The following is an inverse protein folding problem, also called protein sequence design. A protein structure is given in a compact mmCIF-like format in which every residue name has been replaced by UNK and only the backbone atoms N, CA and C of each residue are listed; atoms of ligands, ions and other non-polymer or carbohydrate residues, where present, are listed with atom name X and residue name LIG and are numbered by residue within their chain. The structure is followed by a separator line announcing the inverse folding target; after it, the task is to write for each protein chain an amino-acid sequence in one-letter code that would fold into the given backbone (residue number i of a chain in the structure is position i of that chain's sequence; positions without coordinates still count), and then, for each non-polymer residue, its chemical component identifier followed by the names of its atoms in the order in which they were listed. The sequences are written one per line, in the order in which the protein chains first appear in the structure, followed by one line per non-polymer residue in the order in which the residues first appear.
data_IF_458500017223
#
_entry.id   IF_458500017223
#
_cell.length_a   1.000
_cell.length_b   1.000
_cell.length_c   1.000
_cell.angle_alpha   90.00
_cell.angle_beta   90.00
_cell.angle_gamma   90.00
#
_symmetry.space_group_name_H-M   'P 1'
#
loop_
_entity.id
_entity.type
_entity.pdbx_description
1 polymer ?
#
# COMPACT_ATOMS: atom_id res chain seq x y z
N UNK A 1 -15.27 18.70 11.77
CA UNK A 1 -14.52 19.60 11.45
C UNK A 1 -14.38 19.21 10.04
N UNK A 2 -14.17 19.60 9.20
CA UNK A 2 -12.69 19.50 7.72
C UNK A 2 -11.59 19.17 8.10
N UNK A 3 -11.28 17.96 8.15
CA UNK A 3 -9.17 18.36 8.00
C UNK A 3 -8.80 18.25 6.53
N UNK A 4 -8.80 20.12 6.46
CA UNK A 4 -8.38 21.16 5.70
C UNK A 4 -6.80 20.50 5.57
N UNK A 5 -6.34 19.84 4.32
CA UNK A 5 -4.59 19.17 4.24
C UNK A 5 -4.84 18.53 5.42
N UNK A 6 -5.09 17.32 5.76
CA UNK A 6 -4.35 15.99 6.25
C UNK A 6 -3.34 15.36 6.00
N UNK A 7 -2.70 15.88 6.98
CA UNK A 7 -0.93 15.08 6.71
C UNK A 7 -1.35 13.40 6.83
N UNK A 8 -0.89 13.16 5.33
CA UNK A 8 -1.16 11.48 5.05
C UNK A 8 -0.08 11.24 4.81
N UNK A 9 1.03 9.85 5.07
CA UNK A 9 1.93 9.60 4.44
C UNK A 9 1.19 8.19 3.58
N UNK A 10 2.14 7.85 2.67
CA UNK A 10 1.86 6.25 1.91
C UNK A 10 3.17 5.39 2.42
N UNK A 11 2.38 4.51 2.53
CA UNK A 11 2.91 2.63 2.82
C UNK A 11 2.48 2.32 1.50
N UNK A 12 3.83 1.43 1.30
CA UNK A 12 3.77 0.14 0.49
C UNK A 12 3.68 -0.67 0.65
N UNK A 13 3.76 -2.03 1.04
CA UNK A 13 4.21 -3.05 1.45
C UNK A 13 4.39 -3.99 -0.15
N UNK A 14 5.80 -4.09 -0.16
CA UNK A 14 6.69 -4.76 -0.96
C UNK A 14 7.82 -5.66 -0.40
N UNK A 15 7.11 -6.70 0.66
CA UNK A 15 8.37 -7.38 1.16
C UNK A 15 7.86 -8.96 0.77
N UNK A 16 7.02 -9.18 -0.03
CA UNK A 16 6.23 -10.74 -0.28
C UNK A 16 7.69 -11.44 -1.35
N UNK A 17 7.64 -12.85 -0.75
CA UNK A 17 8.84 -13.86 -1.74
C UNK A 17 8.44 -13.97 -3.03
N UNK A 18 7.12 -13.53 -3.38
CA UNK A 18 6.19 -13.92 -4.81
C UNK A 18 6.17 -15.22 -5.25
N UNK A 19 5.98 -16.24 -4.57
CA UNK A 19 6.72 -18.22 -4.59
C UNK A 19 5.89 -18.88 -5.70
N UNK A 20 4.47 -17.92 -6.17
CA UNK A 20 3.64 -18.81 -7.18
C UNK A 20 4.47 -18.07 -8.37
N UNK A 21 4.87 -16.75 -8.48
CA UNK A 21 5.54 -15.83 -9.65
C UNK A 21 6.45 -16.67 -10.56
N UNK A 22 7.63 -16.90 -9.39
CA UNK A 22 8.91 -17.48 -8.94
C UNK A 22 9.55 -16.86 -9.50
N UNK A 23 9.25 -15.64 -9.31
CA UNK A 23 10.78 -14.45 -9.49
C UNK A 23 10.08 -13.45 -9.03
N UNK A 24 10.46 -12.38 -8.26
CA UNK A 24 10.25 -10.98 -7.31
C UNK A 24 9.23 -10.40 -8.48
N UNK A 25 7.49 -10.16 -7.94
CA UNK A 25 6.86 -9.73 -8.61
C UNK A 25 6.87 -8.03 -8.80
N UNK A 26 7.38 -7.43 -7.76
CA UNK A 26 8.62 -6.16 -7.78
C UNK A 26 9.00 -5.43 -8.63
N UNK A 27 9.70 -6.37 -9.66
CA UNK A 27 11.00 -6.22 -10.84
C UNK A 27 9.90 -6.97 -12.02
N UNK A 28 8.59 -7.36 -12.24
CA UNK A 28 7.92 -7.15 -13.35
C UNK A 28 8.32 -6.09 -14.16
N UNK A 29 8.26 -6.32 -15.46
CA UNK A 29 8.27 -5.09 -16.64
C UNK A 29 6.98 -4.99 -16.79
N UNK A 30 6.37 -3.31 -17.22
CA UNK A 30 5.61 -3.44 -17.52
C UNK A 30 5.59 -3.02 -18.93
N UNK A 31 4.82 -2.97 -19.85
CA UNK A 31 4.74 -2.38 -21.58
C UNK A 31 5.31 -0.79 -21.73
N UNK A 32 5.09 0.10 -20.80
CA UNK A 32 6.47 1.31 -20.40
C UNK A 32 7.11 0.90 -20.14
N UNK A 33 8.09 -0.12 -19.93
CA UNK A 33 9.07 -0.24 -18.93
C UNK A 33 9.41 -0.26 -17.96
N UNK A 34 8.76 0.32 -17.14
CA UNK A 34 9.09 0.46 -15.52
C UNK A 34 8.52 -1.21 -15.07
N UNK A 35 9.30 -1.34 -13.71
CA UNK A 35 8.55 -2.38 -13.12
C UNK A 35 7.58 -2.32 -12.22
N UNK A 36 6.71 -3.03 -11.95
CA UNK A 36 5.75 -2.80 -11.00
C UNK A 36 5.96 -2.21 -9.56
N UNK A 37 6.87 -2.32 -9.23
CA UNK A 37 7.32 -1.44 -7.81
C UNK A 37 7.50 -0.10 -8.25
N UNK A 38 8.43 0.33 -8.93
CA UNK A 38 8.60 1.33 -9.50
C UNK A 38 7.12 2.19 -10.32
N UNK A 39 6.54 1.68 -11.23
CA UNK A 39 5.26 2.28 -11.11
C UNK A 39 4.38 2.51 -10.06
N UNK A 40 4.40 1.47 -9.00
CA UNK A 40 3.67 1.79 -7.59
C UNK A 40 4.00 2.73 -6.92
N UNK A 41 5.17 3.34 -6.58
CA UNK A 41 6.17 4.12 -6.36
C UNK A 41 5.94 5.42 -6.59
N UNK A 42 6.15 6.12 -7.98
CA UNK A 42 5.40 6.58 -8.93
C UNK A 42 3.95 7.23 -8.64
N UNK A 43 3.32 6.23 -8.57
CA UNK A 43 1.98 6.52 -8.58
C UNK A 43 1.66 7.32 -7.37
N UNK A 44 2.05 6.61 -6.06
CA UNK A 44 2.52 7.42 -4.92
C UNK A 44 2.75 8.33 -4.66
N UNK A 45 4.37 9.07 -5.19
CA UNK A 45 5.11 10.27 -5.01
C UNK A 45 4.08 11.28 -5.91
N UNK A 46 3.74 10.75 -6.86
CA UNK A 46 3.16 11.80 -7.67
C UNK A 46 1.70 12.54 -7.28
N UNK A 47 0.67 11.39 -6.12
CA UNK A 47 -0.02 11.60 -5.37
C UNK A 47 0.07 12.90 -4.18
N UNK A 48 -1.52 13.33 -3.25
CA UNK A 48 -1.17 14.46 -2.80
C UNK A 48 -0.43 13.66 -1.27
N UNK A 49 0.42 13.07 -1.22
CA UNK A 49 1.08 12.25 0.13
C UNK A 49 1.78 13.06 0.87
N UNK A 50 2.56 13.37 2.05
CA UNK A 50 3.52 14.12 2.82
C UNK A 50 5.03 13.36 2.06
N UNK A 51 5.21 12.35 2.01
CA UNK A 51 6.20 11.32 1.64
C UNK A 51 5.82 9.67 1.55
N UNK A 52 6.74 8.79 1.19
CA UNK A 52 6.55 7.52 0.67
C UNK A 52 7.42 6.67 1.42
N UNK A 53 6.88 5.85 2.10
CA UNK A 53 7.78 4.91 2.67
C UNK A 53 7.75 3.41 1.71
N UNK A 54 8.66 2.84 1.55
CA UNK A 54 8.37 1.31 1.09
C UNK A 54 9.07 0.49 1.92
N UNK A 55 8.17 -0.84 2.25
CA UNK A 55 8.86 -2.23 2.92
C UNK A 55 8.82 -3.23 2.16
N UNK A 56 10.57 -3.23 2.52
CA UNK A 56 10.59 -4.69 1.66
C UNK A 56 11.72 -5.59 2.49
N UNK A 57 11.69 -6.69 1.78
CA UNK A 57 11.59 -8.34 2.52
C UNK A 57 11.96 -9.11 1.79
N UNK A 58 11.76 -10.13 1.49
CA UNK A 58 12.04 -11.47 0.65
C UNK A 58 12.63 -10.85 -0.55
N UNK A 59 13.57 -11.30 -1.39
CA UNK A 59 14.58 -10.75 -2.21
C UNK A 59 15.36 -9.15 -2.39
N UNK A 60 15.15 -8.81 -1.30
CA UNK A 60 15.50 -7.12 -0.39
C UNK A 60 17.26 -6.88 -1.75
N UNK A 61 17.90 -7.79 -1.62
CA UNK A 61 19.08 -7.37 -2.34
C UNK A 61 19.07 -7.23 -4.23
N UNK A 62 18.36 -8.16 -4.22
CA UNK A 62 18.16 -8.28 -6.10
C UNK A 62 17.09 -6.79 -6.22
N UNK A 63 15.88 -6.74 -5.47
CA UNK A 63 14.82 -5.82 -5.69
C UNK A 63 15.83 -4.66 -5.78
N UNK A 64 16.96 -3.74 -4.61
CA UNK A 64 18.08 -2.67 -4.30
C UNK A 64 18.48 -2.50 -5.96
N UNK A 65 19.30 -3.82 -6.03
CA UNK A 65 20.39 -3.67 -7.15
C UNK A 65 19.43 -2.70 -8.16
N UNK A 66 18.21 -3.05 -8.49
CA UNK A 66 17.45 -2.30 -9.63
C UNK A 66 16.81 -1.26 -9.23
N UNK A 67 16.46 -0.53 -8.20
CA UNK A 67 15.71 0.15 -7.63
C UNK A 67 16.56 1.34 -6.99
N UNK A 68 17.76 1.53 -7.11
CA UNK A 68 18.51 2.47 -6.44
C UNK A 68 18.01 3.62 -7.03
N UNK A 69 17.62 4.12 -8.24
CA UNK A 69 17.62 5.37 -8.89
C UNK A 69 15.90 5.73 -8.04
N UNK A 70 15.13 4.80 -8.15
CA UNK A 70 13.90 5.15 -7.82
C UNK A 70 13.08 4.80 -6.53
N UNK A 71 13.70 3.92 -5.73
CA UNK A 71 13.20 3.72 -4.35
C UNK A 71 12.69 4.61 -3.58
N UNK A 72 13.82 5.29 -3.09
CA UNK A 72 13.75 6.55 -2.64
C UNK A 72 13.67 5.98 -0.68
N UNK A 73 12.79 6.31 -0.04
CA UNK A 73 13.12 5.99 1.42
C UNK A 73 12.16 4.70 1.13
N UNK A 74 12.91 3.56 2.13
CA UNK A 74 12.62 2.39 1.99
C UNK A 74 12.98 1.95 3.75
N UNK A 75 12.49 0.74 4.34
CA UNK A 75 12.87 -0.02 5.24
C UNK A 75 12.88 -1.43 4.85
N UNK A 76 13.64 -2.24 5.61
CA UNK A 76 14.12 -3.73 5.72
C UNK A 76 13.10 -4.31 6.37
N UNK A 77 12.39 -5.24 6.10
CA UNK A 77 11.22 -6.19 7.38
C UNK A 77 12.34 -7.49 7.66
N UNK A 78 13.15 -7.77 8.43
CA UNK A 78 13.73 -8.96 8.38
C UNK A 78 12.74 -10.06 9.26
N UNK A 79 11.84 -9.95 9.32
CA UNK A 79 10.61 -11.00 9.89
C UNK A 79 9.75 -11.01 8.74
N UNK A 80 9.97 -10.80 7.69
CA UNK A 80 8.92 -10.55 6.31
C UNK A 80 7.92 -12.50 5.82
N UNK A 81 8.86 -13.47 6.80
CA UNK A 81 8.04 -14.89 7.07
C UNK A 81 6.96 -14.83 7.82
N UNK A 82 6.91 -14.21 8.58
CA UNK A 82 5.84 -14.36 9.76
C UNK A 82 4.76 -13.84 9.07
N UNK A 83 4.74 -13.24 8.00
CA UNK A 83 3.59 -12.96 7.42
C UNK A 83 2.85 -10.96 6.97
N UNK A 84 2.38 -10.74 6.35
CA UNK A 84 1.96 -9.60 5.37
C UNK A 84 1.92 -8.82 6.84
N UNK A 85 1.60 -8.83 7.84
CA UNK A 85 1.48 -8.05 9.05
C UNK A 85 2.66 -7.63 9.50
N UNK A 86 3.43 -8.64 9.89
CA UNK A 86 5.23 -8.12 10.43
C UNK A 86 5.77 -6.74 9.26
N UNK A 87 5.30 -6.85 7.99
CA UNK A 87 5.60 -5.59 7.40
C UNK A 87 4.93 -4.47 7.56
N UNK A 88 3.61 -4.44 7.80
CA UNK A 88 2.63 -3.82 8.16
C UNK A 88 2.96 -2.78 9.35
N UNK A 89 3.21 -3.27 10.41
CA UNK A 89 3.43 -3.48 11.77
C UNK A 89 5.21 -2.57 11.87
N UNK A 90 6.16 -3.57 11.12
CA UNK A 90 7.85 -2.36 10.74
C UNK A 90 7.07 -1.15 10.30
N UNK A 91 6.11 -1.29 9.09
CA UNK A 91 6.03 0.23 8.44
C UNK A 91 5.27 1.08 8.83
N UNK A 92 4.40 0.82 9.65
CA UNK A 92 3.47 1.60 10.29
C UNK A 92 4.25 2.40 11.44
N UNK A 93 4.89 1.57 12.45
CA UNK A 93 6.30 1.98 13.80
C UNK A 93 6.75 2.80 13.15
N UNK A 94 7.99 2.53 12.20
CA UNK A 94 8.48 3.66 11.45
C UNK A 94 8.02 5.28 11.29
N UNK A 95 6.88 5.09 10.51
CA UNK A 95 6.20 6.43 9.98
C UNK A 95 5.75 7.09 11.31
N UNK A 96 4.88 6.54 12.33
CA UNK A 96 4.98 7.45 13.19
C UNK A 96 5.69 7.83 14.29
N UNK A 97 6.83 6.85 14.31
CA UNK A 97 8.70 7.14 15.51
C UNK A 97 8.63 8.52 14.60
N UNK A 98 9.07 8.83 13.03
CA UNK A 98 9.76 9.15 12.19
C UNK A 98 8.55 10.89 12.12
N UNK A 99 7.54 10.87 11.78
CA UNK A 99 6.67 11.59 11.59
C UNK A 99 4.90 11.47 12.81
N UNK A 100 5.12 12.22 13.79
CA UNK A 100 4.17 11.97 14.82
C UNK A 100 3.10 12.86 15.09
N UNK A 101 3.34 13.77 13.89
CA UNK A 101 1.97 14.90 13.37
C UNK A 101 1.30 14.04 11.84
N UNK A 102 1.64 12.64 11.98
CA UNK A 102 0.25 12.18 10.64
C UNK A 102 -0.89 12.45 10.98
N UNK A 103 -1.97 12.60 10.33
CA UNK A 103 -3.04 12.26 10.92
C UNK A 103 -3.76 11.03 9.69
N UNK A 104 -2.88 9.91 8.77
CA UNK A 104 -3.56 9.09 8.55
C UNK A 104 -2.18 8.71 7.52
N UNK A 105 -2.66 7.29 7.42
CA UNK A 105 -1.54 6.46 6.36
C UNK A 105 -2.51 6.09 5.79
N UNK A 106 -1.81 5.91 4.14
CA UNK A 106 -2.59 4.94 2.95
C UNK A 106 -1.34 4.11 2.95
N UNK A 107 -2.30 2.72 3.12
CA UNK A 107 -1.44 1.73 2.50
C UNK A 107 -1.66 1.43 1.58
N UNK A 108 -0.60 0.48 0.68
CA UNK A 108 -1.06 0.07 -0.48
C UNK A 108 0.23 -1.16 -0.86
N UNK A 109 0.24 -1.78 -2.08
CA UNK A 109 0.57 -2.82 -2.15
C UNK A 109 1.26 -2.69 -3.88
N UNK A 110 2.38 -3.71 -4.24
CA UNK A 110 3.08 -3.16 -5.39
C UNK A 110 2.35 -4.18 -6.47
N UNK A 111 1.36 -4.85 -6.40
CA UNK A 111 1.02 -5.92 -7.16
C UNK A 111 -0.11 -5.33 -8.21
N UNK A 112 -0.71 -4.06 -7.68
CA UNK A 112 -2.08 -3.80 -8.26
C UNK A 112 -1.40 -3.12 -9.41
N UNK A 113 -1.43 -3.43 -11.00
CA UNK A 113 -1.07 -2.82 -11.93
C UNK A 113 -1.81 -1.73 -12.59
N UNK A 114 -2.97 -1.49 -12.04
CA UNK A 114 -3.98 -0.32 -12.48
C UNK A 114 -4.21 0.65 -11.73
N UNK A 115 -3.10 0.19 -10.57
CA UNK A 115 -3.09 1.43 -9.34
C UNK A 115 -2.69 2.84 -10.45
N UNK A 116 -3.76 4.27 -10.29
CA UNK A 116 -3.39 5.14 -10.35
C UNK A 116 -3.17 6.17 -9.36
N UNK A 117 -2.46 7.60 -9.60
CA UNK A 117 -2.16 8.68 -8.21
C UNK A 117 -3.82 9.37 -8.57
N UNK A 118 -4.84 9.23 -9.62
CA UNK A 118 -5.88 9.71 -9.63
C UNK A 118 -6.71 9.31 -8.28
N UNK A 119 -6.67 7.67 -8.68
CA UNK A 119 -7.38 7.11 -7.32
C UNK A 119 -6.86 7.06 -6.09
N UNK A 120 -5.80 7.04 -6.02
CA UNK A 120 -4.97 7.45 -4.60
C UNK A 120 -5.76 8.71 -3.61
N UNK A 121 -5.72 9.78 -4.91
CA UNK A 121 -5.88 11.10 -4.71
C UNK A 121 -7.66 11.31 -4.33
N UNK A 122 -8.65 10.40 -5.21
CA UNK A 122 -9.77 10.17 -4.25
C UNK A 122 -10.12 9.88 -3.02
N UNK A 123 -9.08 8.54 -2.58
CA UNK A 123 -8.90 8.29 -1.01
C UNK A 123 -8.61 9.59 -0.31
N UNK A 124 -7.57 10.04 -1.03
CA UNK A 124 -7.68 10.80 0.03
C UNK A 124 -8.31 12.51 0.13
N UNK A 125 -8.82 12.93 -0.82
CA UNK A 125 -10.09 13.70 -0.83
C UNK A 125 -10.88 13.37 0.41
N UNK A 126 -11.50 12.69 0.01
CA UNK A 126 -12.66 11.72 0.74
C UNK A 126 -12.12 12.07 2.22
N UNK A 127 -11.32 11.38 2.61
CA UNK A 127 -10.57 11.35 3.72
C UNK A 127 -10.38 12.59 4.73
N UNK A 128 -9.79 14.05 3.71
CA UNK A 128 -9.84 15.33 4.34
C UNK A 128 -11.19 15.78 4.04
N UNK A 129 -12.38 15.32 3.60
CA UNK A 129 -13.30 16.22 3.98
C UNK A 129 -14.33 15.46 4.66
N UNK A 130 -14.40 13.87 5.26
CA UNK A 130 -15.27 13.52 6.10
C UNK A 130 -14.32 13.13 7.47
N UNK A 131 -15.12 12.64 8.48
CA UNK A 131 -14.56 12.40 9.85
C UNK A 131 -14.51 11.28 10.11
N UNK A 132 -14.56 10.60 8.65
CA UNK A 132 -14.37 9.21 8.66
C UNK A 132 -13.03 8.26 8.93
N UNK A 133 -13.04 7.41 9.49
CA UNK A 133 -11.56 6.70 10.12
C UNK A 133 -10.89 6.02 9.09
N UNK A 134 -11.77 5.47 7.99
CA UNK A 134 -11.29 4.61 7.16
C UNK A 134 -12.03 4.94 5.48
N UNK A 135 -11.01 5.08 4.63
CA UNK A 135 -11.53 5.47 2.65
C UNK A 135 -10.65 4.36 2.40
N UNK A 136 -11.17 2.86 1.75
CA UNK A 136 -10.85 2.19 0.95
C UNK A 136 -11.38 2.12 -0.30
N UNK A 137 -11.16 1.45 -1.34
CA UNK A 137 -11.01 1.40 -2.23
C UNK A 137 -11.83 -0.16 -2.61
N UNK A 138 -12.65 -0.30 -3.06
CA UNK A 138 -13.83 -0.84 -3.35
C UNK A 138 -13.72 -1.48 -5.03
N UNK A 139 -13.71 -2.91 -5.03
CA UNK A 139 -13.40 -3.80 -6.42
C UNK A 139 -14.23 -5.12 -6.13
N UNK A 140 -14.55 -5.63 -6.92
CA UNK A 140 -15.37 -7.20 -6.69
C UNK A 140 -16.17 -7.28 -5.74
N UNK A 141 -16.78 -6.44 -5.46
CA UNK A 141 -18.25 -6.29 -4.20
C UNK A 141 -17.37 -6.44 -2.78
N UNK A 142 -15.79 -6.00 -2.72
CA UNK A 142 -15.34 -6.37 -1.54
C UNK A 142 -14.55 -4.95 -1.26
N UNK A 143 -14.12 -4.55 -0.01
CA UNK A 143 -13.39 -3.46 0.49
C UNK A 143 -12.16 -4.24 0.30
N UNK A 144 -10.47 -3.31 0.20
CA UNK A 144 -9.39 -3.69 0.06
C UNK A 144 -8.31 -2.00 0.11
N UNK A 145 -7.21 -2.64 -0.12
CA UNK A 145 -6.48 -1.60 -0.10
C UNK A 145 -6.37 -1.21 -2.18
N UNK A 146 -6.06 0.26 -2.18
CA UNK A 146 -5.59 0.91 -1.34
C UNK A 146 -6.34 1.52 -0.74
N UNK A 147 -6.03 1.70 0.68
CA UNK A 147 -6.88 2.21 1.91
C UNK A 147 -6.28 3.85 3.03
N UNK A 148 -6.72 3.93 3.01
CA UNK A 148 -6.37 5.36 4.18
C UNK A 148 -6.97 4.95 5.51
N UNK A 149 -5.86 5.24 6.16
CA UNK A 149 -6.57 4.88 8.02
C UNK A 149 -6.40 6.01 9.04
N UNK A 150 -6.94 6.07 9.60
CA UNK A 150 -6.78 7.74 10.41
C UNK A 150 -5.58 7.03 11.74
N UNK A 151 -5.31 8.42 12.18
CA UNK A 151 -4.42 7.90 13.21
C UNK A 151 -4.81 7.60 14.48
N UNK A 152 -6.19 7.69 15.03
CA UNK A 152 -6.62 6.98 15.82
C UNK A 152 -6.75 5.57 15.49
N UNK A 153 -6.35 4.62 14.61
CA UNK A 153 -6.55 3.55 13.96
C UNK A 153 -4.77 2.77 14.29
N UNK A 154 -3.86 3.80 14.10
CA UNK A 154 -2.57 3.44 14.07
C UNK A 154 -1.87 2.16 15.00
N UNK A 155 -2.42 1.87 16.37
CA UNK A 155 -2.23 0.95 17.41
C UNK A 155 -3.00 -0.08 17.10
N UNK A 156 -3.52 0.01 16.58
CA UNK A 156 -4.69 -1.36 15.79
C UNK A 156 -3.83 -1.66 14.80
N UNK A 157 -3.23 -0.95 13.64
CA UNK A 157 -2.63 -1.19 12.81
C UNK A 157 -1.58 -1.38 13.28
N UNK A 158 -0.79 -1.87 14.07
CA UNK A 158 0.27 -1.92 15.18
C UNK A 158 -0.15 -3.61 15.71
N UNK A 159 -1.01 -3.57 15.78
CA UNK A 159 -1.66 -4.92 16.99
C UNK A 159 -2.48 -5.53 15.79
N UNK A 160 -2.08 -5.88 14.51
CA UNK A 160 -2.18 -7.23 13.85
C UNK A 160 -1.78 -7.66 13.79
N UNK A 161 -1.67 -9.13 14.41
CA UNK A 161 -1.54 -10.47 14.54
C UNK A 161 -1.76 -12.01 13.73
N UNK A 162 -2.41 -11.34 12.97
CA UNK A 162 -2.84 -12.33 11.18
C UNK A 162 -2.18 -12.13 10.24
N UNK A 163 -2.54 -12.93 9.24
CA UNK A 163 -1.69 -13.31 7.36
C UNK A 163 -2.39 -12.14 6.90
N UNK A 164 -3.63 -11.55 7.41
CA UNK A 164 -4.60 -10.79 6.45
C UNK A 164 -4.14 -9.25 6.44
N UNK A 165 -3.19 -8.81 6.95
CA UNK A 165 -2.76 -7.47 7.28
C UNK A 165 -3.60 -6.08 7.47
N UNK A 166 -3.72 -5.10 7.03
CA UNK A 166 -4.73 -4.16 7.17
C UNK A 166 -6.47 -4.46 6.75
N UNK A 167 -6.43 -5.43 5.89
CA UNK A 167 -7.83 -6.22 5.57
C UNK A 167 -8.63 -6.45 7.30
N UNK A 168 -8.47 -7.04 7.83
CA UNK A 168 -8.78 -7.32 9.06
C UNK A 168 -9.16 -5.99 9.52
N UNK A 169 -8.75 -4.63 10.10
CA UNK A 169 -9.33 -3.58 10.22
C UNK A 169 -10.57 -3.26 9.40
N UNK A 170 -10.36 -3.31 7.88
CA UNK A 170 -11.86 -3.35 6.83
C UNK A 170 -12.63 -4.37 7.40
N UNK A 171 -12.89 -5.28 7.52
CA UNK A 171 -13.76 -6.31 8.08
C UNK A 171 -14.07 -5.71 9.15
N UNK A 172 -13.19 -5.60 11.13
CA UNK A 172 -13.92 -4.94 11.63
C UNK A 172 -14.56 -4.01 11.56
N UNK A 173 -14.67 -2.81 11.06
CA UNK A 173 -15.11 -1.56 10.89
C UNK A 173 -16.26 -1.29 9.67
N UNK A 174 -16.38 -2.58 8.91
CA UNK A 174 -17.45 -2.54 8.16
C UNK A 174 -18.15 -1.64 7.29
N UNK A 175 -18.72 -1.19 8.42
CA UNK A 175 -19.95 -0.30 8.42
C UNK A 175 -19.80 1.04 8.59
N UNK A 176 -18.40 1.32 9.20
CA UNK A 176 -17.91 2.63 9.31
C UNK A 176 -16.68 3.40 8.10
N UNK A 177 -16.61 1.83 6.98
CA UNK A 177 -15.78 1.89 5.81
C UNK A 177 -16.02 3.23 4.74
N UNK A 178 -15.76 4.18 4.29
CA UNK A 178 -16.29 4.73 2.77
C UNK A 178 -15.81 4.36 1.71
N UNK A 179 -16.16 3.13 0.95
CA UNK A 179 -15.60 2.75 -0.08
C UNK A 179 -15.46 3.36 -1.79
N UNK A 180 -14.23 3.61 -2.33
CA UNK A 180 -14.23 4.18 -3.33
C UNK A 180 -14.09 3.62 -4.70
N UNK A 181 -14.94 3.11 -5.36
CA UNK A 181 -14.90 2.04 -6.63
C UNK A 181 -13.20 2.41 -7.16
N UNK A 182 -12.46 1.13 -7.40
CA UNK A 182 -11.20 1.15 -8.16
C UNK A 182 -11.50 0.42 -9.40
N UNK A 183 -11.30 0.67 -10.27
CA UNK A 183 -11.70 -0.30 -11.48
C UNK A 183 -10.18 -1.01 -11.61
N UNK A 184 -10.87 -2.40 -11.70
CA UNK A 184 -9.82 -3.30 -12.19
C UNK A 184 -9.25 -3.42 -10.74
N UNK A 185 -9.24 -3.26 -9.65
CA UNK A 185 -8.38 -3.31 -8.44
C UNK A 185 -8.12 -4.22 -7.64
N UNK A 186 -8.98 -5.27 -8.17
CA UNK A 186 -8.92 -6.92 -8.45
C UNK A 186 -8.14 -7.90 -8.81
N UNK A 187 -7.55 -7.14 -9.49
CA UNK A 187 -6.34 -7.74 -10.80
C UNK A 187 -5.13 -7.45 -10.33
N UNK A 188 -4.85 -8.60 -9.35
CA UNK A 188 -3.21 -8.41 -9.15
C UNK A 188 -2.19 -9.40 -9.45
N UNK A 189 -0.85 -9.32 -9.50
CA UNK A 189 -0.16 -9.95 -10.22
C UNK A 189 0.43 -10.82 -9.27
N UNK A 190 0.16 -12.26 -9.13
CA UNK A 190 0.34 -13.55 -8.41
C UNK A 190 1.06 -14.50 -8.99
N UNK A 191 0.94 -15.16 -10.07
CA UNK A 191 1.06 -15.73 -11.47
C UNK A 191 1.44 -15.81 -12.48
N UNK A 192 1.91 -15.75 -13.10
CA UNK A 192 2.43 -16.06 -14.82
C UNK A 192 1.19 -15.76 -15.65
N UNK A 193 0.55 -16.37 -15.14
CA UNK A 193 -0.87 -16.12 -16.21
C UNK A 193 -1.36 -14.61 -15.71
N UNK A 194 -0.88 -14.23 -14.58
CA UNK A 194 -2.03 -12.75 -14.36
C UNK A 194 -0.69 -11.86 -15.48
N UNK A 195 0.15 -12.07 -15.98
CA UNK A 195 0.72 -11.49 -16.72
C UNK A 195 0.28 -11.30 -17.80
N UNK A 196 -0.75 -11.45 -18.46
CA UNK A 196 -1.78 -11.24 -19.64
C UNK A 196 -2.11 -9.98 -19.60
N UNK A 197 -2.43 -9.86 -18.38
CA UNK A 197 -3.39 -8.35 -17.69
C UNK A 197 -2.16 -7.20 -18.41
N UNK A 198 -1.11 -7.14 -18.37
CA UNK A 198 -0.19 -6.13 -18.63
C UNK A 198 -0.25 -6.06 -20.27
N UNK A 199 -0.40 -7.15 -21.21
CA UNK A 199 -0.36 -6.79 -22.57
C UNK A 199 -1.21 -5.39 -23.10
#
# INVERSE_FOLDING_TARGET
MSRKSAKVAGLILAAGPSSRLGHPKQLVTLSDGRTLLQKTIDEFRNSNLEGVLTVLGANQEKILKHSEEFLGQFIANPNWKLGMESSLNAGVSHLIENHPSLQGILIGVCDQPFLSKEHLNLLLAEFATNTIQIVASRYAGTLGVPAVFSSDLFDELIAVDNSKGARVLLQKYRTQVLGIDFEKGEIDIDKSEDLYHLK
#
